data_IF_992578239399
#
_entry.id   IF_992578239399
#
_cell.length_a   1.000
_cell.length_b   1.000
_cell.length_c   1.000
_cell.angle_alpha   90.00
_cell.angle_beta   90.00
_cell.angle_gamma   90.00
#
_symmetry.space_group_name_H-M   'P 1'
#
loop_
_entity.id
_entity.type
_entity.pdbx_description
1 polymer ?
#
# COMPACT_ATOMS: atom_id res chain seq x y z
N UNK A 1 -11.75 5.36 12.37
CA UNK A 1 -10.90 6.95 12.38
C UNK A 1 -11.46 7.68 13.74
N UNK A 2 -12.48 7.98 13.41
CA UNK A 2 -13.25 9.48 14.46
C UNK A 2 -12.84 9.02 16.05
N UNK A 3 -12.92 7.57 16.45
CA UNK A 3 -12.94 7.50 17.66
C UNK A 3 -11.50 7.31 17.93
N UNK A 4 -10.24 6.86 16.73
CA UNK A 4 -9.06 7.18 16.86
C UNK A 4 -8.29 8.47 17.13
N UNK A 5 -9.04 9.77 16.26
CA UNK A 5 -8.54 10.68 16.17
C UNK A 5 -8.69 11.27 18.19
N UNK A 6 -10.08 11.00 18.06
CA UNK A 6 -10.38 11.96 19.50
C UNK A 6 -9.85 11.11 20.49
N UNK A 7 -9.50 9.22 20.74
CA UNK A 7 -9.06 8.46 21.79
C UNK A 7 -7.66 9.42 22.05
N UNK A 8 -6.61 9.37 21.12
CA UNK A 8 -5.30 9.89 21.33
C UNK A 8 -4.55 11.27 21.71
N UNK A 9 -5.66 11.84 21.60
CA UNK A 9 -5.45 13.44 21.21
C UNK A 9 -6.43 13.64 23.28
N UNK A 10 -7.14 12.80 23.79
CA UNK A 10 -7.90 12.76 25.08
C UNK A 10 -6.77 12.12 25.98
N UNK A 11 -6.20 11.10 25.49
CA UNK A 11 -5.80 9.97 26.17
C UNK A 11 -3.98 10.77 26.45
N UNK A 12 -3.97 11.79 25.49
CA UNK A 12 -2.65 12.77 25.88
C UNK A 12 -2.88 14.56 26.76
N UNK A 13 -4.49 14.38 26.74
CA UNK A 13 -4.07 15.12 27.73
C UNK A 13 -4.47 15.29 29.30
N UNK A 14 -5.03 13.87 28.99
CA UNK A 14 -5.00 13.18 30.53
C UNK A 14 -3.58 12.86 30.97
N UNK A 15 -2.44 12.61 30.50
CA UNK A 15 -0.75 11.93 30.28
C UNK A 15 -0.53 13.28 30.45
N UNK A 16 -0.64 14.59 29.91
CA UNK A 16 -0.37 15.82 30.21
C UNK A 16 -0.65 16.37 31.35
N UNK A 17 -2.14 16.18 31.75
CA UNK A 17 -2.28 16.59 32.98
C UNK A 17 -2.02 16.24 34.34
N UNK A 18 -2.02 14.76 34.21
CA UNK A 18 -1.05 14.46 35.24
C UNK A 18 0.40 14.67 36.02
N UNK A 19 1.19 14.38 34.58
CA UNK A 19 2.83 14.73 34.45
C UNK A 19 2.83 16.42 34.64
N UNK A 20 1.77 17.40 35.03
CA UNK A 20 2.21 19.04 35.10
C UNK A 20 2.84 19.15 33.39
N UNK A 21 2.70 18.19 32.30
CA UNK A 21 3.14 18.84 30.81
C UNK A 21 2.46 19.75 29.81
N UNK A 22 0.97 20.48 30.35
CA UNK A 22 0.08 20.95 29.44
C UNK A 22 0.81 21.96 28.60
N UNK A 23 1.71 23.03 29.18
CA UNK A 23 2.53 23.81 28.17
C UNK A 23 3.55 23.10 26.62
N UNK A 24 3.77 22.12 27.37
CA UNK A 24 4.61 21.07 26.66
C UNK A 24 3.77 20.74 25.23
N UNK A 25 2.17 20.42 25.85
CA UNK A 25 1.28 19.61 25.11
C UNK A 25 0.87 20.85 24.25
N UNK A 26 0.45 22.11 24.41
CA UNK A 26 0.15 23.04 23.65
C UNK A 26 0.61 23.35 22.74
N UNK A 27 2.20 23.75 23.25
CA UNK A 27 3.32 24.15 21.65
C UNK A 27 3.20 23.02 21.25
N UNK A 28 3.78 21.96 21.04
CA UNK A 28 3.85 20.73 20.17
C UNK A 28 2.37 20.37 19.52
N UNK A 29 1.30 20.62 20.10
CA UNK A 29 0.08 20.53 19.30
C UNK A 29 0.26 21.90 17.95
N UNK A 30 0.53 22.93 18.31
CA UNK A 30 0.51 24.19 17.71
C UNK A 30 1.71 23.97 16.52
N UNK A 31 3.02 23.27 16.97
CA UNK A 31 4.11 23.18 15.74
C UNK A 31 3.67 21.73 15.03
N UNK A 32 3.19 20.80 15.28
CA UNK A 32 2.53 19.53 14.33
C UNK A 32 1.53 19.96 13.59
N UNK A 33 0.80 21.01 13.60
CA UNK A 33 -0.23 21.86 12.91
C UNK A 33 1.02 22.08 11.62
N UNK A 34 1.28 23.18 11.97
CA UNK A 34 2.45 24.25 11.42
C UNK A 34 3.13 23.38 10.48
N UNK A 35 3.79 22.18 11.01
CA UNK A 35 4.89 21.09 10.42
C UNK A 35 4.06 20.45 8.79
N UNK A 36 2.87 20.50 9.25
CA UNK A 36 1.80 19.64 8.01
C UNK A 36 1.96 20.42 6.87
N UNK A 37 2.31 21.72 6.68
CA UNK A 37 2.25 22.21 5.26
C UNK A 37 3.31 22.20 4.90
N UNK A 38 4.49 22.43 5.42
CA UNK A 38 5.52 22.29 4.45
C UNK A 38 5.99 20.82 3.80
N UNK A 39 5.80 19.83 4.82
CA UNK A 39 5.88 18.28 4.79
C UNK A 39 4.91 18.15 3.21
N UNK A 40 3.48 18.60 3.43
CA UNK A 40 3.05 18.17 1.98
C UNK A 40 3.68 19.18 0.89
N UNK A 41 4.31 20.05 0.73
CA UNK A 41 5.01 21.35 -0.19
C UNK A 41 5.98 20.78 -0.17
N UNK A 42 7.08 20.15 0.32
CA UNK A 42 7.90 19.06 0.46
C UNK A 42 8.24 17.84 -0.91
N UNK A 43 6.89 17.09 -0.63
CA UNK A 43 6.39 16.18 -1.65
C UNK A 43 5.59 16.35 -2.83
N UNK A 44 5.29 17.73 -3.42
CA UNK A 44 4.57 18.08 -4.64
C UNK A 44 5.82 17.46 -5.42
N UNK A 45 6.84 18.04 -5.74
CA UNK A 45 8.05 17.95 -6.88
C UNK A 45 8.11 16.20 -7.29
N UNK A 46 8.58 15.58 -5.89
CA UNK A 46 8.19 14.03 -6.11
C UNK A 46 6.78 13.73 -6.69
N UNK A 47 5.72 14.17 -6.10
CA UNK A 47 4.46 13.24 -6.47
C UNK A 47 4.35 13.49 -7.86
N UNK A 48 4.68 14.61 -8.18
CA UNK A 48 4.61 15.14 -9.82
C UNK A 48 5.71 14.50 -10.80
N UNK A 49 6.79 14.47 -10.74
CA UNK A 49 7.24 13.52 -11.18
C UNK A 49 7.13 12.22 -11.03
N UNK A 50 6.55 11.35 -10.22
CA UNK A 50 6.06 10.11 -10.55
C UNK A 50 5.19 9.94 -10.98
N UNK A 51 4.11 10.76 -10.82
CA UNK A 51 2.56 10.78 -11.48
C UNK A 51 2.73 10.90 -13.04
N UNK A 52 3.46 12.18 -13.24
CA UNK A 52 3.69 12.63 -14.81
C UNK A 52 4.45 11.17 -15.61
N UNK A 53 5.30 10.52 -14.72
CA UNK A 53 6.16 9.40 -15.58
C UNK A 53 4.99 8.53 -15.64
N UNK A 54 4.09 8.42 -14.67
CA UNK A 54 3.03 7.40 -14.69
C UNK A 54 1.67 7.42 -15.69
N UNK A 55 1.47 8.61 -15.98
CA UNK A 55 0.75 9.29 -17.00
C UNK A 55 1.08 9.40 -18.51
N UNK A 56 2.41 9.05 -18.67
CA UNK A 56 3.12 8.75 -19.70
C UNK A 56 3.33 7.11 -20.30
N UNK A 57 3.37 6.73 -19.49
CA UNK A 57 3.00 5.11 -19.26
C UNK A 57 1.69 4.29 -19.51
N UNK A 58 0.88 4.97 -18.85
CA UNK A 58 -0.28 5.29 -19.15
C UNK A 58 -1.19 5.00 -20.80
N UNK A 59 -0.59 6.41 -21.00
CA UNK A 59 -1.05 6.85 -22.21
C UNK A 59 -0.24 5.90 -23.46
N UNK A 60 0.66 5.60 -23.07
CA UNK A 60 1.67 4.45 -23.98
C UNK A 60 1.10 3.09 -23.95
N UNK A 61 0.03 2.95 -23.41
CA UNK A 61 -0.62 1.68 -23.04
C UNK A 61 0.10 -0.15 -21.96
N UNK A 62 1.26 0.50 -21.09
CA UNK A 62 1.80 0.18 -20.21
C UNK A 62 0.62 -1.03 -19.58
N UNK A 63 -0.75 -0.06 -19.40
CA UNK A 63 -1.39 -0.82 -18.08
C UNK A 63 -2.45 -1.69 -18.97
N UNK A 64 -2.43 -1.25 -20.04
CA UNK A 64 -3.00 -3.03 -21.19
C UNK A 64 -1.95 -3.79 -21.02
N UNK A 65 -0.73 -3.22 -21.56
CA UNK A 65 0.21 -4.33 -22.03
C UNK A 65 0.44 -5.56 -20.13
N UNK A 66 0.16 -4.78 -19.03
CA UNK A 66 0.09 -5.10 -17.89
C UNK A 66 -0.87 -6.34 -17.92
N UNK A 67 -2.09 -5.97 -17.93
CA UNK A 67 -3.44 -6.71 -17.90
C UNK A 67 -3.24 -7.86 -19.01
N UNK A 68 -2.74 -7.60 -19.67
CA UNK A 68 -2.53 -8.96 -20.58
C UNK A 68 -2.01 -9.98 -20.25
N UNK A 69 -0.63 -9.76 -19.31
CA UNK A 69 0.36 -10.42 -19.08
C UNK A 69 -0.65 -11.23 -17.49
N UNK A 70 -1.19 -10.19 -17.13
CA UNK A 70 -2.13 -10.91 -15.88
C UNK A 70 -2.88 -11.86 -16.03
N UNK A 71 -3.88 -11.49 -17.35
CA UNK A 71 -4.78 -12.24 -17.08
C UNK A 71 -5.33 -13.64 -17.16
N UNK A 72 -4.00 -14.68 -17.78
CA UNK A 72 -3.84 -16.01 -17.32
C UNK A 72 -3.49 -16.64 -16.25
N UNK A 73 -3.23 -15.82 -15.29
CA UNK A 73 -3.33 -15.76 -13.74
C UNK A 73 -4.53 -15.42 -12.80
N UNK A 74 -5.16 -14.56 -13.43
CA UNK A 74 -6.61 -13.86 -13.04
C UNK A 74 -7.60 -15.15 -13.26
N UNK A 75 -7.88 -15.48 -14.89
CA UNK A 75 -8.39 -16.70 -14.87
C UNK A 75 -8.75 -17.62 -14.18
N UNK A 76 -7.07 -18.09 -14.08
CA UNK A 76 -6.95 -19.66 -12.69
C UNK A 76 -7.77 -19.21 -11.17
N UNK A 77 -6.85 -18.10 -11.06
CA UNK A 77 -7.63 -17.14 -9.58
C UNK A 77 -8.79 -17.31 -9.44
N UNK A 78 -9.98 -17.11 -10.10
CA UNK A 78 -11.25 -16.49 -10.70
C UNK A 78 -11.96 -17.88 -10.99
N UNK A 79 -12.13 -18.93 -11.17
CA UNK A 79 -12.91 -20.08 -12.29
C UNK A 79 -14.38 -19.67 -11.93
N UNK A 80 -14.22 -19.08 -11.31
CA UNK A 80 -16.15 -18.80 -10.80
C UNK A 80 -16.62 -18.02 -11.97
N UNK A 81 -15.77 -17.01 -12.43
CA UNK A 81 -15.86 -16.07 -13.30
C UNK A 81 -15.67 -16.26 -15.23
N UNK A 82 -16.70 -16.37 -15.49
CA UNK A 82 -16.70 -16.35 -17.10
C UNK A 82 -15.08 -16.02 -17.87
N UNK A 83 -14.72 -16.28 -18.50
CA UNK A 83 -13.35 -15.47 -18.93
C UNK A 83 -13.80 -14.46 -19.79
N UNK A 84 -15.23 -14.57 -20.86
CA UNK A 84 -15.32 -13.27 -21.35
C UNK A 84 -16.58 -12.34 -20.41
N UNK A 85 -16.57 -12.16 -19.02
CA UNK A 85 -17.59 -11.84 -18.71
C UNK A 85 -16.88 -10.28 -18.02
N UNK A 86 -17.39 -8.88 -18.16
CA UNK A 86 -16.47 -7.71 -17.96
C UNK A 86 -16.25 -7.96 -16.77
N UNK A 87 -16.60 -8.54 -15.55
CA UNK A 87 -15.74 -8.61 -14.01
C UNK A 87 -14.24 -9.46 -15.02
N UNK A 88 -13.91 -9.85 -15.23
CA UNK A 88 -12.87 -10.21 -15.78
C UNK A 88 -11.57 -9.22 -16.19
N UNK A 89 -12.43 -8.63 -16.81
CA UNK A 89 -11.32 -7.44 -17.63
C UNK A 89 -11.20 -6.48 -16.40
N UNK A 90 -12.33 -6.15 -15.87
CA UNK A 90 -12.54 -4.84 -14.92
C UNK A 90 -10.64 -5.54 -13.46
N UNK A 91 -11.46 -6.36 -13.05
CA UNK A 91 -10.18 -7.22 -11.97
C UNK A 91 -8.64 -6.85 -12.53
N UNK A 92 -8.84 -7.76 -14.08
CA UNK A 92 -7.11 -7.58 -14.50
C UNK A 92 -6.87 -6.00 -14.35
N UNK A 93 -8.28 -5.49 -14.66
CA UNK A 93 -7.53 -4.20 -14.78
C UNK A 93 -6.94 -3.06 -13.72
N UNK A 94 -7.73 -3.43 -12.68
CA UNK A 94 -7.72 -3.25 -11.42
C UNK A 94 -6.01 -3.53 -10.12
N UNK A 95 -5.89 -5.16 -10.74
CA UNK A 95 -4.85 -5.67 -10.34
C UNK A 95 -3.73 -5.01 -11.30
N UNK A 96 -3.49 -4.74 -12.51
CA UNK A 96 -2.63 -4.14 -13.58
C UNK A 96 -2.16 -2.61 -12.74
N UNK A 97 -3.42 -1.73 -12.50
CA UNK A 97 -3.12 -0.62 -11.58
C UNK A 97 -2.47 -0.67 -10.42
N UNK A 98 -2.68 -1.42 -9.41
CA UNK A 98 -2.45 -1.71 -8.40
C UNK A 98 -0.44 -1.76 -8.60
N UNK A 99 -0.60 -3.20 -9.53
CA UNK A 99 1.17 -2.97 -9.51
C UNK A 99 1.82 -2.22 -10.22
N UNK A 100 1.05 -1.27 -10.79
CA UNK A 100 1.78 -0.15 -11.76
C UNK A 100 1.76 1.02 -10.33
N UNK A 101 1.18 1.29 -9.49
CA UNK A 101 1.21 1.96 -8.32
C UNK A 101 0.29 3.28 -9.02
N UNK A 102 -0.77 2.85 -9.68
CA UNK A 102 -1.98 4.02 -10.40
C UNK A 102 -2.97 3.83 -9.30
N UNK A 103 -2.88 4.41 -8.30
CA UNK A 103 -3.62 3.88 -6.93
C UNK A 103 -4.96 4.66 -6.98
N UNK A 104 -5.02 5.87 -7.91
CA UNK A 104 -6.19 6.82 -8.33
C UNK A 104 -6.70 5.78 -9.65
N UNK A 105 -6.53 5.11 -10.09
CA UNK A 105 -7.16 4.37 -11.55
C UNK A 105 -7.07 3.21 -11.03
N UNK A 106 -6.50 2.80 -9.91
CA UNK A 106 -6.74 1.06 -9.31
C UNK A 106 -8.50 1.25 -8.64
N UNK A 107 -9.06 2.38 -7.71
CA UNK A 107 -10.35 2.25 -6.92
C UNK A 107 -11.48 1.64 -7.90
N UNK A 108 -11.77 3.06 -8.76
CA UNK A 108 -12.80 2.86 -9.78
C UNK A 108 -12.63 1.52 -11.08
N UNK A 109 -12.04 0.98 -10.96
CA UNK A 109 -11.66 -0.65 -11.71
C UNK A 109 -12.20 -1.46 -10.66
N UNK A 110 -11.74 -1.55 -9.40
CA UNK A 110 -12.27 -2.55 -8.51
C UNK A 110 -13.79 -1.85 -8.06
N UNK A 111 -13.84 -0.91 -7.88
CA UNK A 111 -15.73 -0.57 -8.13
C UNK A 111 -16.77 -0.90 -9.18
N UNK A 112 -15.97 -0.78 -10.47
CA UNK A 112 -16.37 -2.18 -11.23
C UNK A 112 -16.23 -3.34 -11.37
N UNK A 113 -15.38 -3.51 -11.37
CA UNK A 113 -15.19 -4.90 -10.87
C UNK A 113 -16.32 -5.76 -9.65
N UNK A 114 -16.28 -5.18 -8.91
CA UNK A 114 -17.12 -5.59 -7.30
C UNK A 114 -18.85 -5.70 -8.40
N UNK A 115 -19.18 -3.80 -8.99
CA UNK A 115 -20.29 -4.32 -9.81
C UNK A 115 -20.93 -5.45 -10.74
N UNK A 116 -19.94 -6.21 -11.30
CA UNK A 116 -19.76 -6.93 -12.05
C UNK A 116 -20.17 -8.65 -11.62
N UNK A 117 -19.00 -8.62 -10.12
CA UNK A 117 -18.98 -9.63 -9.50
C UNK A 117 -20.51 -9.79 -9.04
N UNK A 118 -20.70 -8.76 -8.45
CA UNK A 118 -22.28 -8.93 -7.81
C UNK A 118 -23.18 -9.17 -9.05
N UNK A 119 -23.30 -9.16 -10.26
CA UNK A 119 -24.27 -9.25 -11.36
C UNK A 119 -24.23 -11.38 -11.47
N UNK A 120 -22.96 -11.59 -11.01
CA UNK A 120 -23.24 -12.81 -11.17
C UNK A 120 -23.26 -13.63 -9.51
N UNK A 121 -23.59 -13.12 -8.50
CA UNK A 121 -23.85 -13.08 -7.27
C UNK A 121 -25.21 -14.00 -7.26
N UNK A 122 -25.44 -15.40 -6.87
CA UNK A 122 -26.32 -15.43 -6.17
C UNK A 122 -27.84 -15.16 -5.51
N UNK A 123 -26.65 -14.75 -4.26
CA UNK A 123 -27.42 -14.54 -2.55
C UNK A 123 -26.62 -13.39 -2.24
N UNK A 124 -27.65 -12.21 -3.20
CA UNK A 124 -27.10 -10.41 -3.07
C UNK A 124 -27.46 -10.14 -1.02
N UNK A 125 -26.54 -9.42 -1.44
CA UNK A 125 -25.59 -8.69 -0.02
C UNK A 125 -25.10 -9.78 0.81
N UNK A 126 -24.90 -10.67 0.27
CA UNK A 126 -23.72 -11.91 1.01
C UNK A 126 -22.37 -11.83 0.13
N UNK A 127 -21.53 -11.05 0.52
CA UNK A 127 -20.34 -11.87 -0.52
C UNK A 127 -19.63 -13.69 -0.85
N UNK A 128 -19.62 -13.19 -2.35
CA UNK A 128 -19.04 -14.77 -2.72
C UNK A 128 -17.57 -15.02 -2.45
N UNK A 129 -17.35 -16.29 -2.91
CA UNK A 129 -15.86 -16.32 -2.67
C UNK A 129 -15.01 -15.52 -3.70
N UNK A 130 -15.50 -15.46 -5.24
CA UNK A 130 -15.06 -14.44 -5.98
C UNK A 130 -14.47 -13.04 -5.34
N UNK A 131 -15.66 -12.60 -5.09
CA UNK A 131 -15.77 -11.21 -4.48
C UNK A 131 -15.10 -11.10 -2.61
N UNK A 132 -14.55 -11.94 -2.01
CA UNK A 132 -13.77 -12.32 -1.00
C UNK A 132 -12.51 -11.98 -1.56
N UNK A 133 -12.21 -13.37 -2.34
CA UNK A 133 -10.60 -13.10 -3.12
C UNK A 133 -10.45 -11.89 -3.43
N UNK A 134 -11.25 -11.36 -4.63
CA UNK A 134 -10.67 -10.05 -4.98
C UNK A 134 -10.45 -9.38 -4.13
N UNK A 135 -11.07 -8.99 -3.04
CA UNK A 135 -11.01 -7.78 -1.79
C UNK A 135 -9.56 -8.22 -1.31
N UNK A 136 -9.39 -9.23 -0.79
CA UNK A 136 -8.14 -10.13 -0.29
C UNK A 136 -6.71 -9.69 -0.73
N UNK A 137 -6.96 -9.43 -2.40
CA UNK A 137 -5.44 -9.39 -3.26
C UNK A 137 -5.75 -7.58 -3.13
N UNK A 138 -6.92 -7.60 -3.47
CA UNK A 138 -6.77 -5.67 -3.08
C UNK A 138 -6.23 -5.08 -1.51
N UNK A 139 -6.82 -5.80 -0.69
CA UNK A 139 -5.87 -5.52 0.20
C UNK A 139 -4.27 -5.51 0.69
N UNK A 140 -3.99 -6.94 0.00
CA UNK A 140 -2.51 -7.44 0.07
C UNK A 140 -1.88 -6.37 -0.85
N UNK A 141 -2.64 -6.10 -1.99
CA UNK A 141 -2.20 -5.14 -3.23
C UNK A 141 -0.80 -5.30 -3.89
N UNK A 142 -0.41 -6.03 -4.46
CA UNK A 142 1.26 -6.16 -5.24
C UNK A 142 1.62 -5.07 -5.70
N UNK A 143 2.83 -3.63 -4.93
CA UNK A 143 3.11 -2.99 -5.29
C UNK A 143 4.28 -3.24 -5.90
N UNK A 144 5.19 -2.63 -7.35
CA UNK A 144 6.18 -2.22 -7.75
C UNK A 144 6.95 -1.02 -7.24
N UNK A 145 6.23 -0.11 -7.23
CA UNK A 145 6.55 0.91 -6.85
C UNK A 145 5.70 1.99 -6.09
N UNK A 146 6.21 1.38 -4.74
CA UNK A 146 5.79 2.61 -3.65
C UNK A 146 6.23 4.08 -3.57
N UNK A 147 5.74 4.59 -4.15
CA UNK A 147 5.40 6.00 -4.84
C UNK A 147 5.79 7.15 -3.81
N UNK A 148 4.71 7.16 -2.97
CA UNK A 148 4.29 7.93 -2.30
C UNK A 148 5.68 7.76 -1.14
N UNK A 149 5.93 6.58 -0.56
CA UNK A 149 7.34 6.32 0.32
C UNK A 149 8.33 6.92 -0.30
N UNK A 150 8.92 7.00 -1.57
CA UNK A 150 9.82 7.57 -2.08
C UNK A 150 9.52 9.14 -1.99
N UNK A 151 8.73 9.28 -2.22
CA UNK A 151 8.48 10.96 -2.63
C UNK A 151 8.57 11.53 -0.57
N UNK A 152 7.97 10.79 0.13
CA UNK A 152 8.16 11.10 1.88
C UNK A 152 9.37 11.31 2.35
N UNK A 153 10.32 10.10 1.86
CA UNK A 153 11.77 9.87 2.35
C UNK A 153 13.05 11.01 1.63
N UNK A 154 12.48 11.22 0.08
CA UNK A 154 13.32 12.22 -0.35
C UNK A 154 12.95 13.53 -0.25
N UNK A 155 11.51 13.83 0.39
CA UNK A 155 11.22 14.97 0.91
C UNK A 155 11.74 15.39 2.09
N UNK A 156 12.25 14.12 2.83
CA UNK A 156 13.06 14.03 4.19
C UNK A 156 14.36 14.01 4.13
N UNK A 157 14.86 14.20 3.11
CA UNK A 157 16.73 14.09 3.12
C UNK A 157 17.17 12.54 2.86
N UNK A 158 16.16 11.81 2.87
CA UNK A 158 16.79 10.41 2.31
C UNK A 158 18.20 10.25 1.11
N UNK A 159 19.26 9.62 1.86
CA UNK A 159 20.04 9.50 0.55
C UNK A 159 20.00 8.50 -0.33
N UNK A 160 19.29 7.56 0.21
CA UNK A 160 18.31 6.45 -0.76
C UNK A 160 17.06 6.04 -0.73
N UNK A 161 16.67 7.30 -1.08
CA UNK A 161 14.81 6.94 -1.12
C UNK A 161 14.56 5.67 -1.44
N UNK A 162 14.81 5.05 -2.73
CA UNK A 162 14.23 3.49 -3.07
C UNK A 162 14.81 2.44 -2.30
N UNK A 163 15.27 2.78 -1.15
CA UNK A 163 15.47 1.47 -0.85
C UNK A 163 14.75 0.76 -0.22
N UNK A 164 13.24 1.38 0.04
CA UNK A 164 12.34 0.63 0.61
C UNK A 164 11.40 -0.17 -0.44
N UNK A 165 11.76 -0.23 -2.38
CA UNK A 165 11.73 -0.64 -2.96
C UNK A 165 11.40 -2.21 -3.21
N UNK A 166 12.78 -2.59 -3.29
CA UNK A 166 13.09 -3.81 -2.67
C UNK A 166 12.19 -4.62 -1.67
N UNK A 167 12.38 -4.02 -0.45
CA UNK A 167 11.37 -4.58 0.58
C UNK A 167 10.08 -5.14 0.13
N UNK A 168 9.77 -4.03 0.00
CA UNK A 168 8.08 -3.67 -0.26
C UNK A 168 7.65 -4.51 -1.15
N UNK A 169 8.26 -4.91 -2.43
CA UNK A 169 7.82 -6.11 -3.62
C UNK A 169 7.77 -7.01 -2.82
N UNK A 170 8.91 -7.57 -2.38
CA UNK A 170 9.22 -8.88 -1.40
C UNK A 170 7.64 -9.08 -0.89
N UNK A 171 7.59 -7.92 0.40
CA UNK A 171 6.34 -7.96 1.30
C UNK A 171 5.26 -8.03 1.11
N UNK A 172 4.98 -7.62 -0.31
CA UNK A 172 3.55 -7.38 -1.40
C UNK A 172 2.98 -9.01 -1.47
N UNK A 173 4.05 -9.77 -1.91
CA UNK A 173 4.29 -10.81 -2.93
C UNK A 173 4.04 -11.72 -1.78
N UNK A 174 4.75 -11.82 -0.82
CA UNK A 174 4.10 -12.76 0.64
C UNK A 174 2.88 -12.63 1.14
N UNK A 175 2.60 -11.33 1.65
CA UNK A 175 1.43 -10.69 1.67
C UNK A 175 -0.06 -11.18 0.81
N UNK A 176 0.52 -11.18 -0.89
CA UNK A 176 -0.86 -11.62 -1.66
C UNK A 176 -0.93 -12.94 -1.92
N UNK A 177 0.51 -13.77 -1.31
CA UNK A 177 0.02 -14.89 -1.55
C UNK A 177 -0.73 -16.04 -0.41
N UNK A 178 -0.04 -15.37 0.96
CA UNK A 178 -0.88 -15.59 2.25
C UNK A 178 -2.47 -14.93 1.80
N UNK A 179 -2.96 -13.80 0.89
CA UNK A 179 -4.21 -13.70 1.30
C UNK A 179 -4.87 -14.48 0.33
N UNK A 180 -4.32 -14.99 -1.06
CA UNK A 180 -5.44 -15.78 -1.88
C UNK A 180 -5.16 -17.36 -0.96
N UNK A 181 -4.33 -17.90 -0.57
CA UNK A 181 -4.50 -18.76 0.04
C UNK A 181 -5.45 -19.17 1.78
N UNK A 182 -5.23 -17.98 2.48
CA UNK A 182 -6.01 -17.93 3.51
C UNK A 182 -7.93 -17.65 2.99
N UNK A 183 -8.12 -16.84 1.66
CA UNK A 183 -9.28 -16.79 1.08
C UNK A 183 -9.95 -17.90 0.43
N UNK A 184 -9.17 -18.96 0.08
CA UNK A 184 -8.73 -20.36 -0.46
C UNK A 184 -9.28 -21.66 1.11
N UNK A 185 -8.38 -21.30 1.78
CA UNK A 185 -8.81 -21.84 2.86
C UNK A 185 -10.23 -21.52 3.87
N UNK A 186 -10.52 -20.78 3.98
CA UNK A 186 -11.56 -19.97 4.64
C UNK A 186 -12.64 -20.13 3.99
N UNK A 187 -12.54 -20.37 2.74
CA UNK A 187 -13.92 -20.72 1.71
C UNK A 187 -14.86 -21.67 1.96
N UNK A 188 -16.64 -21.21 2.61
CA UNK A 188 -17.11 -22.26 3.04
C UNK A 188 -17.84 -22.98 1.89
N UNK A 189 -17.94 -24.30 1.20
CA UNK A 189 -18.23 -24.89 0.50
C UNK A 189 -17.59 -25.12 -1.09
N UNK A 190 -18.38 -26.23 -1.70
CA UNK A 190 -17.73 -26.53 -3.18
C UNK A 190 -17.96 -25.01 -4.08
N UNK A 191 -16.84 -24.14 -4.85
CA UNK A 191 -16.72 -23.73 -5.63
C UNK A 191 -17.30 -24.32 -6.50
N UNK A 192 -18.20 -23.96 -7.17
CA UNK A 192 -18.70 -25.21 -8.72
C UNK A 192 -17.54 -24.40 -10.10
N UNK A 193 -17.14 -24.96 -10.40
CA UNK A 193 -15.77 -24.60 -10.81
C UNK A 193 -16.85 -24.24 -12.39
N UNK A 194 -16.97 -23.23 -12.82
CA UNK A 194 -17.15 -23.13 -14.03
C UNK A 194 -16.00 -23.47 -15.21
N UNK A 195 -16.39 -24.28 -16.28
CA UNK A 195 -15.69 -25.46 -16.62
C UNK A 195 -14.78 -24.54 -17.79
N UNK A 196 -13.85 -23.66 -17.26
CA UNK A 196 -12.83 -23.27 -18.28
C UNK A 196 -11.83 -24.14 -19.16
N UNK A 197 -12.00 -24.32 -20.17
CA UNK A 197 -11.78 -24.75 -21.50
C UNK A 197 -10.39 -24.18 -21.99
N UNK A 198 -9.25 -23.61 -20.64
CA UNK A 198 -8.24 -22.85 -21.31
C UNK A 198 -7.45 -23.00 -20.15
N UNK A 199 -6.57 -24.66 -20.31
CA UNK A 199 -5.79 -24.85 -19.18
C UNK A 199 -4.40 -23.71 -20.15
N UNK A 200 -4.06 -22.74 -19.20
CA UNK A 200 -2.35 -21.89 -19.73
C UNK A 200 -1.47 -22.68 -19.75
N UNK A 201 -0.66 -22.76 -19.94
CA UNK A 201 0.03 -24.30 -20.21
C UNK A 201 1.18 -23.94 -18.58
N UNK A 202 1.53 -24.95 -18.05
CA UNK A 202 1.95 -24.57 -16.65
C UNK A 202 3.15 -24.70 -16.86
N UNK A 203 4.06 -24.19 -18.07
CA UNK A 203 5.35 -23.84 -18.01
C UNK A 203 5.07 -21.90 -18.10
N UNK A 204 4.00 -21.26 -18.37
CA UNK A 204 3.86 -19.91 -18.63
C UNK A 204 4.01 -19.65 -16.58
N UNK A 205 3.52 -20.63 -16.21
CA UNK A 205 3.18 -20.39 -14.60
C UNK A 205 4.70 -20.36 -13.95
N UNK A 206 5.70 -21.59 -14.38
CA UNK A 206 6.74 -21.89 -13.71
C UNK A 206 7.40 -20.67 -14.60
N UNK A 207 7.56 -20.11 -15.88
CA UNK A 207 8.60 -19.22 -16.11
C UNK A 207 8.18 -17.57 -15.44
N UNK A 208 6.97 -17.22 -15.23
CA UNK A 208 6.62 -16.51 -14.41
C UNK A 208 7.16 -16.67 -13.15
N UNK A 209 7.10 -17.63 -11.84
CA UNK A 209 7.28 -17.93 -10.96
C UNK A 209 9.31 -17.62 -10.86
N UNK A 210 9.85 -18.58 -11.83
CA UNK A 210 11.03 -18.32 -11.94
C UNK A 210 11.52 -16.64 -12.57
N UNK A 211 10.96 -16.16 -13.36
CA UNK A 211 11.48 -14.65 -13.65
C UNK A 211 11.43 -14.04 -12.02
N UNK A 212 10.15 -14.21 -11.44
CA UNK A 212 9.86 -13.51 -9.81
C UNK A 212 10.66 -13.97 -9.29
N UNK A 213 11.16 -14.88 -8.78
CA UNK A 213 12.40 -15.48 -8.18
C UNK A 213 13.77 -14.95 -8.31
N UNK A 214 14.22 -14.91 -9.79
CA UNK A 214 15.41 -14.26 -10.31
C UNK A 214 14.99 -12.87 -10.18
N UNK A 215 13.92 -11.80 -10.39
CA UNK A 215 13.83 -11.11 -9.92
C UNK A 215 14.18 -10.57 -8.44
N UNK A 216 13.73 -11.35 -7.18
CA UNK A 216 14.22 -11.22 -6.16
C UNK A 216 15.29 -11.32 -5.35
N UNK A 217 15.81 -12.42 -6.16
CA UNK A 217 17.64 -12.60 -6.19
C UNK A 217 18.11 -11.88 -6.68
N UNK A 218 17.95 -11.49 -7.60
CA UNK A 218 19.20 -9.66 -8.28
C UNK A 218 18.65 -8.83 -7.38
N UNK A 219 17.13 -8.33 -6.86
CA UNK A 219 17.06 -7.65 -5.69
C UNK A 219 17.97 -7.65 -4.23
N UNK A 220 17.99 -9.02 -4.08
CA UNK A 220 18.71 -9.16 -2.57
C UNK A 220 20.34 -9.30 -2.70
N UNK A 221 20.81 -9.80 -4.06
CA UNK A 221 21.96 -9.57 -4.66
C UNK A 221 22.66 -8.28 -4.87
N UNK A 222 22.19 -7.26 -5.16
CA UNK A 222 22.25 -5.85 -5.78
C UNK A 222 21.37 -4.44 -5.72
N UNK A 223 20.68 -4.90 -4.68
CA UNK A 223 19.57 -4.45 -4.20
C UNK A 223 19.89 -2.75 -3.53
N UNK A 224 21.16 -2.93 -2.91
CA UNK A 224 21.94 -1.32 -2.30
C UNK A 224 22.67 -0.88 -3.45
N UNK A 225 23.24 -1.54 -4.24
CA UNK A 225 24.43 -0.76 -5.46
C UNK A 225 23.14 -0.19 -6.43
N UNK A 226 21.79 -0.86 -6.61
CA UNK A 226 20.69 -0.85 -8.34
C UNK A 226 20.30 0.26 -7.01
N UNK A 227 19.90 0.42 -5.64
CA UNK A 227 18.87 1.26 -5.20
C UNK A 227 18.77 2.64 -6.07
N UNK A 228 20.30 3.43 -6.10
CA UNK A 228 20.31 4.71 -6.77
C UNK A 228 20.49 4.65 -8.02
N UNK A 229 20.08 3.11 -8.96
CA UNK A 229 20.06 3.36 -10.57
C UNK A 229 18.18 3.56 -10.45
N UNK A 230 17.91 2.90 -9.87
CA UNK A 230 16.11 2.47 -9.90
C UNK A 230 15.86 3.98 -10.68
N UNK A 231 15.46 5.10 -9.90
CA UNK A 231 15.05 6.12 -10.41
C UNK A 231 15.58 6.68 -11.67
N UNK A 232 16.59 7.21 -11.90
CA UNK A 232 17.29 7.67 -13.04
C UNK A 232 16.67 6.40 -14.02
N UNK A 233 16.68 5.05 -14.30
CA UNK A 233 16.54 3.71 -15.27
C UNK A 233 15.32 4.20 -15.03
N UNK A 234 14.05 4.18 -13.93
CA UNK A 234 12.70 4.48 -14.73
C UNK A 234 12.37 5.51 -15.17
N UNK A 235 12.89 6.92 -15.06
CA UNK A 235 12.86 8.13 -15.83
C UNK A 235 12.89 7.78 -16.89
N UNK A 236 14.02 7.35 -17.75
CA UNK A 236 14.55 6.78 -18.71
C UNK A 236 13.75 6.40 -19.74
N UNK A 237 13.63 4.57 -18.61
CA UNK A 237 12.69 3.80 -19.55
C UNK A 237 11.20 4.31 -19.51
N UNK A 238 10.20 5.05 -18.82
CA UNK A 238 9.22 4.89 -19.00
C UNK A 238 8.75 6.50 -19.52
N UNK A 239 9.57 7.27 -20.10
CA UNK A 239 10.05 8.53 -20.80
C UNK A 239 10.60 7.78 -22.18
N UNK A 240 11.53 6.98 -22.62
CA UNK A 240 11.65 6.01 -23.76
C UNK A 240 10.59 5.36 -24.64
N UNK A 241 10.06 4.79 -23.62
CA UNK A 241 8.04 3.71 -23.59
C UNK A 241 7.23 4.51 -24.56
N UNK A 242 7.15 5.53 -23.78
CA UNK A 242 6.15 6.86 -24.64
C UNK A 242 6.61 7.30 -25.59
N UNK A 243 7.94 7.49 -25.95
CA UNK A 243 8.42 7.78 -26.98
C UNK A 243 8.24 6.54 -28.26
N UNK A 244 8.63 5.73 -28.14
CA UNK A 244 8.66 4.25 -28.74
C UNK A 244 7.22 4.18 -29.16
N UNK A 245 5.90 4.53 -28.49
CA UNK A 245 4.42 4.01 -28.30
C UNK A 245 3.99 5.75 -29.40
N UNK A 246 4.80 6.47 -29.71
CA UNK A 246 4.50 7.31 -30.30
C UNK A 246 3.16 8.43 -29.10
N UNK A 247 3.55 8.52 -27.70
CA UNK A 247 3.26 9.43 -27.27
C UNK A 247 3.37 11.10 -26.97
N UNK A 248 2.50 12.43 -26.96
CA UNK A 248 3.33 13.46 -26.77
C UNK A 248 3.56 13.51 -24.87
N UNK A 249 4.87 12.87 -25.19
CA UNK A 249 5.16 12.71 -23.52
C UNK A 249 5.53 13.85 -22.77
N UNK A 250 5.48 15.35 -23.35
CA UNK A 250 5.82 16.60 -22.50
C UNK A 250 4.25 16.51 -21.98
N UNK A 251 3.41 17.14 -22.80
CA UNK A 251 2.32 17.50 -22.73
C UNK A 251 1.35 16.06 -21.94
N UNK A 252 1.61 14.73 -21.58
CA UNK A 252 0.89 13.47 -20.64
C UNK A 252 1.88 13.54 -19.54
N UNK A 253 3.13 14.17 -19.29
CA UNK A 253 3.91 14.22 -18.28
C UNK A 253 3.26 15.54 -17.30
N UNK A 254 3.07 16.50 -18.13
CA UNK A 254 2.50 18.02 -17.65
C UNK A 254 1.13 17.18 -16.87
N UNK A 255 0.38 16.58 -17.89
CA UNK A 255 -1.12 16.29 -16.72
C UNK A 255 -1.28 15.12 -15.48
N UNK A 256 -0.25 14.47 -15.78
CA UNK A 256 -0.20 13.44 -14.84
C UNK A 256 0.81 14.02 -13.60
N UNK A 257 1.66 15.50 -13.69
CA UNK A 257 2.25 16.15 -12.79
C UNK A 257 1.20 16.57 -12.28
N UNK A 258 0.20 17.28 -13.06
CA UNK A 258 -1.03 18.42 -12.34
C UNK A 258 -1.72 17.54 -11.06
N UNK A 259 -1.83 16.12 -11.80
CA UNK A 259 -2.66 15.41 -10.78
C UNK A 259 -2.05 14.69 -9.37
N UNK A 260 -0.50 14.89 -9.43
CA UNK A 260 0.31 14.75 -8.57
C UNK A 260 0.28 16.19 -7.67
N UNK A 261 0.51 17.05 -8.07
CA UNK A 261 0.20 18.71 -7.01
C UNK A 261 -0.90 18.32 -6.43
N UNK A 262 -2.28 18.11 -6.94
CA UNK A 262 -3.46 18.04 -6.57
C UNK A 262 -3.97 17.08 -5.11
N UNK A 263 -3.12 15.74 -5.74
CA UNK A 263 -2.68 14.80 -4.49
C UNK A 263 -1.79 15.41 -3.11
N UNK A 264 -0.62 15.87 -3.51
CA UNK A 264 0.09 16.54 -2.40
C UNK A 264 -1.02 17.48 -1.59
N UNK A 265 -1.62 18.49 -2.22
CA UNK A 265 -2.32 19.27 -1.61
C UNK A 265 -3.89 19.07 -1.04
N UNK A 266 -4.56 17.66 -1.13
CA UNK A 266 -5.51 17.06 -0.81
C UNK A 266 -5.34 16.29 0.46
N UNK A 267 -3.65 16.29 0.94
CA UNK A 267 -3.36 15.40 1.56
C UNK A 267 -3.22 16.20 2.96
N UNK A 268 -3.14 17.75 3.14
CA UNK A 268 -2.54 18.23 3.63
C UNK A 268 -3.64 18.32 4.79
N UNK A 269 -4.88 18.23 5.00
CA UNK A 269 -5.76 17.98 6.03
C UNK A 269 -5.64 16.91 6.93
N UNK A 270 -5.44 15.88 6.00
CA UNK A 270 -5.28 14.41 6.62
C UNK A 270 -4.10 14.92 7.62
N UNK A 271 -2.73 15.14 6.71
CA UNK A 271 -1.38 15.55 7.71
C UNK A 271 -1.58 16.20 8.95
N UNK A 272 -2.55 17.26 8.94
CA UNK A 272 -2.92 18.20 10.00
C UNK A 272 -3.40 17.53 11.44
N UNK A 273 -4.94 16.52 11.14
CA UNK A 273 -5.46 15.95 11.77
C UNK A 273 -4.33 14.50 12.84
N UNK A 274 -4.01 14.31 11.96
CA UNK A 274 -2.96 12.43 12.45
C UNK A 274 -1.40 13.68 13.05
N UNK A 275 -1.00 14.58 12.38
CA UNK A 275 0.17 15.27 13.19
C UNK A 275 -0.04 15.65 14.74
N UNK A 276 -1.05 16.54 14.19
CA UNK A 276 -1.17 16.72 15.72
C UNK A 276 -1.59 16.02 16.72
N UNK A 277 -2.70 14.95 16.49
CA UNK A 277 -2.99 13.77 17.57
C UNK A 277 -1.86 13.09 17.85
N UNK A 278 -0.82 12.34 16.82
CA UNK A 278 0.30 11.43 17.14
C UNK A 278 1.47 12.20 17.99
N UNK A 279 1.28 13.93 17.55
CA UNK A 279 2.39 15.05 18.21
C UNK A 279 2.12 15.21 19.76
N UNK A 280 0.90 15.33 20.28
CA UNK A 280 0.17 15.05 21.28
C UNK A 280 0.50 14.00 22.16
N UNK A 281 0.44 12.97 21.57
CA UNK A 281 0.57 11.83 22.30
C UNK A 281 2.13 11.39 22.41
N UNK A 282 3.01 11.78 21.80
CA UNK A 282 4.39 12.02 21.85
C UNK A 282 4.80 12.86 23.12
N UNK A 283 4.55 14.01 22.98
CA UNK A 283 4.36 14.93 23.83
C UNK A 283 4.16 15.29 25.24
N UNK A 284 2.81 13.94 25.31
CA UNK A 284 2.66 14.40 26.55
C UNK A 284 3.35 13.02 27.47
N UNK A 285 4.17 11.84 26.50
CA UNK A 285 4.65 10.73 26.66
C UNK A 285 3.67 9.60 27.02
N UNK A 286 2.80 9.96 26.61
CA UNK A 286 1.56 8.61 26.53
C UNK A 286 1.84 7.52 25.71
N UNK A 287 2.59 7.98 24.69
CA UNK A 287 3.21 7.15 23.17
C UNK A 287 4.17 6.16 24.03
N UNK A 288 5.23 6.45 24.91
CA UNK A 288 6.26 5.37 25.68
C UNK A 288 5.23 4.72 26.15
N UNK A 289 4.23 4.84 27.35
CA UNK A 289 3.61 3.94 28.07
C UNK A 289 2.97 2.81 26.69
N UNK A 290 2.64 2.84 25.92
CA UNK A 290 2.40 2.05 25.15
C UNK A 290 3.59 1.50 24.25
N UNK A 291 4.29 2.05 23.52
CA UNK A 291 5.23 1.30 23.20
C UNK A 291 6.65 0.91 24.08
N UNK A 292 6.89 0.97 25.34
CA UNK A 292 7.54 0.12 25.86
C UNK A 292 7.29 -1.06 26.25
N UNK A 293 5.73 -1.48 27.07
CA UNK A 293 5.19 -2.63 27.06
C UNK A 293 5.42 -3.60 25.71
N UNK A 294 4.67 -3.03 25.04
CA UNK A 294 4.72 -3.55 23.30
C UNK A 294 6.09 -3.89 22.75
N UNK A 295 7.27 -2.55 23.06
CA UNK A 295 8.50 -3.07 22.51
C UNK A 295 9.25 -4.44 23.68
N UNK A 296 8.94 -4.83 24.72
CA UNK A 296 9.17 -5.66 25.62
C UNK A 296 9.08 -7.46 24.66
N UNK A 297 7.56 -6.97 24.52
CA UNK A 297 7.08 -8.62 23.89
C UNK A 297 7.69 -8.39 22.48
N UNK A 298 7.77 -7.82 21.33
CA UNK A 298 8.12 -7.38 20.23
C UNK A 298 9.75 -8.02 20.16
N UNK A 299 10.29 -7.08 20.58
CA UNK A 299 11.78 -7.66 20.60
C UNK A 299 12.24 -9.28 20.72
N UNK A 300 11.04 -10.01 21.88
CA UNK A 300 11.77 -11.34 21.48
C UNK A 300 11.74 -11.74 20.15
N UNK A 301 11.06 -11.21 19.21
CA UNK A 301 10.47 -11.71 17.97
C UNK A 301 11.57 -11.07 16.76
N UNK A 302 12.53 -9.72 17.59
CA UNK A 302 13.28 -8.61 16.95
C UNK A 302 12.02 -7.30 16.01
N UNK A 303 10.73 -7.41 16.12
CA UNK A 303 10.13 -6.46 15.96
C UNK A 303 9.75 -4.99 17.01
N UNK A 304 10.14 -3.98 15.73
CA UNK A 304 10.39 -2.78 16.85
C UNK A 304 8.96 -2.31 16.49
N UNK A 305 8.78 -1.93 18.17
CA UNK A 305 7.32 -1.53 18.45
C UNK A 305 6.47 -0.58 17.72
N UNK A 306 7.31 0.04 16.65
CA UNK A 306 6.93 1.49 15.76
C UNK A 306 6.10 0.05 14.88
N UNK A 307 6.95 -0.51 14.36
CA UNK A 307 6.55 -1.59 13.56
C UNK A 307 5.01 -1.63 13.55
N UNK A 308 4.87 -2.76 14.64
CA UNK A 308 3.41 -3.33 15.05
C UNK A 308 2.32 -2.01 14.57
N UNK A 309 2.83 -1.01 16.05
CA UNK A 309 2.29 0.24 15.90
C UNK A 309 1.25 0.67 14.09
N UNK A 310 2.67 0.89 13.09
CA UNK A 310 2.30 1.28 12.02
C UNK A 310 1.39 0.26 11.19
N UNK A 311 1.50 -1.24 11.54
CA UNK A 311 0.47 -2.08 10.59
C UNK A 311 -1.05 -1.57 11.30
N UNK A 312 -1.09 -1.78 12.34
CA UNK A 312 -2.46 -1.86 12.83
C UNK A 312 -3.02 -0.04 12.14
N UNK A 313 -2.14 0.81 12.58
CA UNK A 313 -2.72 2.04 12.20
C UNK A 313 -3.00 1.83 10.24
N UNK A 314 -2.33 0.98 9.75
CA UNK A 314 -2.11 1.25 7.87
C UNK A 314 -3.93 -0.26 8.06
N UNK A 315 -4.02 -0.87 8.81
CA UNK A 315 -5.28 -1.60 8.40
C UNK A 315 -6.08 -0.72 8.71
N UNK A 316 -6.16 0.51 9.63
CA UNK A 316 -7.24 1.18 10.19
C UNK A 316 -7.33 2.23 8.64
N UNK A 317 -6.44 3.23 8.89
CA UNK A 317 -6.65 4.51 8.08
C UNK A 317 -5.50 4.82 7.18
N UNK A 318 -4.94 4.63 5.64
CA UNK A 318 -4.18 5.04 5.05
C UNK A 318 -3.49 6.81 5.02
N UNK A 319 -4.13 7.65 5.07
CA UNK A 319 -4.29 8.50 5.37
C UNK A 319 -3.43 9.29 7.06
N UNK A 320 -3.82 8.10 7.68
CA UNK A 320 -3.41 8.23 9.28
C UNK A 320 -2.24 7.40 9.44
N UNK A 321 -1.87 6.20 8.44
CA UNK A 321 -0.63 5.88 8.29
C UNK A 321 0.56 6.35 7.70
N UNK A 322 0.19 7.53 6.78
CA UNK A 322 0.65 8.05 6.10
C UNK A 322 1.99 9.12 7.04
N UNK A 323 0.55 9.69 7.64
CA UNK A 323 1.29 10.99 9.05
C UNK A 323 2.17 10.29 9.78
N UNK A 324 1.56 8.80 10.72
CA UNK A 324 2.40 8.58 11.40
C UNK A 324 3.99 8.21 10.83
N UNK A 325 3.42 7.54 9.69
CA UNK A 325 4.92 7.34 8.70
C UNK A 325 5.94 8.64 8.80
N UNK A 326 5.26 9.63 8.38
CA UNK A 326 6.40 10.94 7.79
C UNK A 326 6.68 11.36 9.38
N UNK A 327 5.94 11.51 10.88
CA UNK A 327 6.14 11.99 11.87
C UNK A 327 7.75 10.69 12.51
N UNK A 328 7.21 9.94 12.22
CA UNK A 328 7.92 9.30 13.36
C UNK A 328 9.73 9.29 12.38
N UNK A 329 9.84 9.80 10.54
CA UNK A 329 10.56 9.61 10.05
C UNK A 329 11.23 10.73 10.50
N UNK A 330 10.45 11.77 10.85
CA UNK A 330 11.20 13.10 11.10
C UNK A 330 11.63 12.91 12.24
N UNK A 331 11.49 12.18 13.05
CA UNK A 331 12.11 11.92 14.45
C UNK A 331 13.84 11.38 14.07
N UNK A 332 14.97 12.28 14.47
CA UNK A 332 16.07 11.97 14.81
C UNK A 332 16.36 10.72 15.04
N UNK A 333 15.96 10.23 15.83
CA UNK A 333 16.31 8.73 16.13
C UNK A 333 15.72 7.46 15.70
N UNK A 334 14.80 7.50 14.69
CA UNK A 334 14.33 7.27 13.52
C UNK A 334 14.65 7.17 12.23
N UNK A 335 14.51 8.46 11.54
CA UNK A 335 15.00 8.83 10.27
C UNK A 335 15.26 8.13 9.23
N UNK A 336 14.65 8.73 8.27
CA UNK A 336 14.44 8.25 6.86
C UNK A 336 15.07 7.20 6.52
N UNK A 337 16.56 6.80 6.68
CA UNK A 337 17.87 5.83 5.94
C UNK A 337 18.04 5.04 7.57
N UNK A 338 17.41 4.65 8.25
CA UNK A 338 17.39 4.11 9.74
C UNK A 338 16.51 2.44 9.25
N UNK A 339 17.29 1.63 9.90
CA UNK A 339 16.48 0.14 9.68
C UNK A 339 15.18 0.24 10.28
N UNK A 340 14.69 1.20 10.99
CA UNK A 340 13.27 1.32 11.68
C UNK A 340 12.40 2.55 10.09
N UNK A 341 13.17 3.54 9.47
CA UNK A 341 12.59 3.79 8.45
C UNK A 341 12.71 3.69 7.39
N UNK A 342 12.74 2.59 6.81
CA UNK A 342 12.96 1.55 6.19
C UNK A 342 12.26 0.96 6.33
N UNK A 343 11.47 -0.31 7.16
CA UNK A 343 10.70 -0.97 7.80
C UNK A 343 9.30 -0.01 7.59
N UNK A 344 9.25 0.83 8.50
CA UNK A 344 7.95 1.42 8.85
C UNK A 344 7.58 1.94 7.08
N UNK A 345 8.41 2.36 6.53
CA UNK A 345 8.23 2.71 4.52
C UNK A 345 7.91 1.61 4.08
N UNK A 346 8.49 0.32 4.27
CA UNK A 346 8.12 -0.94 4.00
C UNK A 346 6.76 -1.46 4.12
N UNK A 347 6.52 -1.58 5.43
CA UNK A 347 4.97 -1.94 6.13
C UNK A 347 4.09 -0.80 5.14
N UNK A 348 4.43 0.32 5.33
CA UNK A 348 3.38 1.49 4.82
C UNK A 348 2.82 1.09 3.33
N UNK A 349 4.34 0.70 2.17
CA UNK A 349 3.80 0.08 1.09
C UNK A 349 3.55 -0.94 0.54
N UNK A 350 3.57 -1.59 1.46
CA UNK A 350 3.51 -3.62 1.31
C UNK A 350 1.73 -3.64 1.68
N UNK A 351 1.15 -2.98 2.00
CA UNK A 351 -0.37 -3.08 2.24
C UNK A 351 -1.96 -2.14 1.77
N UNK A 352 -2.98 -2.48 2.02
CA UNK A 352 -3.83 -1.04 1.16
C UNK A 352 -4.65 -1.18 2.77
N UNK A 353 -5.39 -0.75 2.85
CA UNK A 353 -5.99 -0.23 4.16
C UNK A 353 -7.08 -1.18 4.10
N UNK A 354 -7.09 -2.02 5.23
CA UNK A 354 -8.46 -3.14 4.86
C UNK A 354 -9.60 -2.78 5.32
N UNK A 355 -9.34 -1.80 6.41
CA UNK A 355 -11.00 -1.48 6.64
C UNK A 355 -11.71 -0.36 5.40
N UNK A 356 -10.60 0.57 5.21
CA UNK A 356 -11.16 0.82 3.64
C UNK A 356 -11.71 0.31 2.33
N UNK A 357 -10.98 -0.23 2.21
CA UNK A 357 -11.44 -1.37 0.85
C UNK A 357 -12.05 -2.68 0.83
N UNK A 358 -12.69 -2.24 2.49
CA UNK A 358 -14.21 -3.36 2.45
C UNK A 358 -15.02 -2.00 2.48
N UNK A 359 -14.98 -1.35 3.00
CA UNK A 359 -15.88 -0.37 3.01
C UNK A 359 -16.41 0.31 1.65
N UNK A 360 -15.23 0.36 0.86
CA UNK A 360 -15.71 1.07 -0.30
C UNK A 360 -16.37 -0.18 -1.30
N UNK A 361 -15.32 -1.08 -1.70
CA UNK A 361 -16.00 -1.78 -2.79
C UNK A 361 -17.23 -2.76 -2.50
N UNK A 362 -17.27 -4.04 -1.03
CA UNK A 362 -18.76 -3.81 -0.69
C UNK A 362 -19.78 -3.32 -0.50
N UNK A 363 -19.10 -1.82 -0.03
CA UNK A 363 -20.23 -0.72 0.07
C UNK A 363 -20.91 -0.33 -1.14
N UNK A 364 -20.09 -0.44 -2.29
CA UNK A 364 -20.52 -0.05 -3.43
C UNK A 364 -21.62 -0.85 -4.11
N UNK A 365 -21.46 -1.77 -3.67
CA UNK A 365 -22.56 -2.96 -4.39
C UNK A 365 -23.62 -3.59 -2.61
N UNK A 366 -23.23 -2.96 -1.90
CA UNK A 366 -24.62 -3.12 -1.14
C UNK A 366 -24.16 -4.48 -0.33
N UNK A 367 -23.08 -5.00 -0.35
CA UNK A 367 -22.94 -6.37 0.44
C UNK A 367 -22.77 -5.81 2.07
N UNK A 368 -23.69 -6.40 3.22
CA UNK A 368 -23.47 -6.48 4.39
C UNK A 368 -22.88 -7.59 5.46
N UNK A 369 -23.34 -9.04 4.52
CA UNK A 369 -22.40 -9.89 5.27
C UNK A 369 -21.10 -10.07 4.50
N UNK A 370 -20.14 -9.89 5.13
CA UNK A 370 -18.42 -9.85 4.25
C UNK A 370 -17.67 -11.22 4.22
N UNK A 371 -18.51 -12.45 4.99
CA UNK A 371 -18.17 -13.61 5.23
C UNK A 371 -16.73 -13.98 5.70
N UNK A 372 -15.71 -14.16 5.64
CA UNK A 372 -14.47 -14.58 6.03
C UNK A 372 -13.34 -13.15 5.34
N UNK A 373 -13.78 -12.33 4.84
CA UNK A 373 -13.27 -10.93 4.20
C UNK A 373 -12.31 -10.60 4.77
N UNK A 374 -12.40 -9.99 6.06
CA UNK A 374 -11.86 -9.22 7.11
C UNK A 374 -10.48 -10.18 7.69
N UNK A 375 -11.16 -11.57 8.13
CA UNK A 375 -10.29 -12.39 8.12
C UNK A 375 -8.51 -12.66 7.82
N UNK A 376 -9.13 -13.09 6.05
CA UNK A 376 -8.12 -13.03 4.98
C UNK A 376 -7.22 -11.75 4.29
N UNK A 377 -7.96 -10.07 5.31
CA UNK A 377 -7.71 -9.23 4.70
C UNK A 377 -6.18 -8.83 6.41
N UNK A 378 -6.78 -8.98 7.30
CA UNK A 378 -5.97 -9.21 8.88
C UNK A 378 -4.53 -10.00 8.24
N UNK A 379 -5.02 -11.56 8.02
CA UNK A 379 -4.40 -12.63 8.31
C UNK A 379 -3.38 -12.00 7.04
N UNK A 380 -3.39 -11.19 5.71
CA UNK A 380 -2.69 -10.43 4.91
C UNK A 380 -1.86 -9.23 5.48
N UNK A 381 -2.10 -8.81 5.93
CA UNK A 381 -1.57 -7.87 7.07
C UNK A 381 -0.66 -7.84 8.06
N UNK A 382 -1.15 -9.24 8.39
CA UNK A 382 0.08 -9.85 9.54
C UNK A 382 1.03 -10.59 8.89
N UNK A 383 0.91 -11.51 7.94
CA UNK A 383 2.04 -11.86 6.79
C UNK A 383 2.76 -10.81 6.22
N UNK A 384 2.42 -9.61 5.56
CA UNK A 384 2.76 -8.79 5.24
C UNK A 384 4.10 -7.59 5.99
N UNK A 385 3.52 -8.04 7.49
CA UNK A 385 4.35 -7.19 8.43
C UNK A 385 5.50 -8.27 8.59
N UNK A 386 5.46 -9.45 8.99
CA UNK A 386 6.62 -10.40 8.74
C UNK A 386 7.13 -10.38 7.73
N UNK A 387 6.84 -10.46 6.47
CA UNK A 387 7.63 -10.73 5.59
C UNK A 387 8.67 -9.25 5.19
N UNK A 388 7.73 -7.96 5.42
CA UNK A 388 8.48 -6.54 5.68
C UNK A 388 9.77 -6.68 7.01
N UNK A 389 9.68 -6.97 7.70
CA UNK A 389 10.52 -7.35 8.85
C UNK A 389 11.80 -8.14 8.48
N UNK A 390 11.53 -9.82 7.63
CA UNK A 390 12.60 -10.44 7.39
C UNK A 390 13.58 -9.79 5.80
N UNK A 391 12.32 -8.98 5.16
CA UNK A 391 12.84 -8.57 3.80
C UNK A 391 13.75 -7.51 4.16
N UNK A 392 13.28 -6.73 5.17
CA UNK A 392 14.21 -5.11 5.77
C UNK A 392 15.50 -5.81 6.23
N UNK A 393 16.00 -6.90 6.63
CA UNK A 393 16.62 -7.41 7.47
C UNK A 393 17.65 -8.15 6.80
N UNK A 394 17.44 -8.60 5.58
CA UNK A 394 17.83 -9.30 4.68
C UNK A 394 18.31 -8.68 4.01
N UNK A 395 18.24 -7.30 3.38
CA UNK A 395 18.51 -6.50 2.47
C UNK A 395 19.12 -4.78 3.11
N UNK A 396 18.57 -4.35 4.00
CA UNK A 396 19.41 -3.19 5.37
C UNK A 396 20.25 -3.28 5.56
N UNK A 397 19.80 -4.76 6.66
CA UNK A 397 20.99 -5.23 7.67
C UNK A 397 22.08 -5.99 7.24
#
# INVERSE_FOLDING_TARGET
>A
VNWVLFLLPAAALVVAAWTGGMETLSTATLAAAEGAVPLALGLVGVMALFLGLMKVAEKGGLLDATARVLSPLLLRLFPEVPPDHPAMGAMVMNVAANLLGLGNAATPFGIRAMEHLESLNPVKGTATNAQVLFLAINTASVTILPTSVIALRSGLGSANPAAVVAPTLIATLVSTGVAILSARLLQGGRSVPVAVGTSAPLWGLAATGLGLAGLIAALVAWGQTIGHWIIPSLVVALLGFGLWRRVAIYEAFVEGAREGFAVAVRIIPYLVAILVAVGMVRASGALALVLEPLGRVTQLVGVPAEAVMMAAMRSLSGSGSFGLLAEQMKNAAIGPDSFSGVLLGTIYGSSETTFYVIAVYFGAVGIRRIRHALACGLIADAAGLVAAVIACRVLIA
#
